data_IF_616018248300
#
_entry.id   IF_616018248300
#
_cell.length_a   1.000
_cell.length_b   1.000
_cell.length_c   1.000
_cell.angle_alpha   90.00
_cell.angle_beta   90.00
_cell.angle_gamma   90.00
#
_symmetry.space_group_name_H-M   'P 1'
#
loop_
_entity.id
_entity.type
_entity.pdbx_description
1 polymer ?
#
# COMPACT_ATOMS: atom_id res chain seq x y z
N UNK A 1 2.56 13.72 -18.17
CA UNK A 1 3.45 12.00 -18.22
C UNK A 1 2.47 11.12 -17.40
N UNK A 2 2.50 9.71 -17.74
CA UNK A 2 2.18 8.81 -17.47
C UNK A 2 2.86 8.32 -16.39
N UNK A 3 2.82 7.72 -14.74
CA UNK A 3 3.65 7.25 -14.40
C UNK A 3 4.01 5.80 -15.00
N UNK A 4 5.12 5.00 -15.15
CA UNK A 4 5.59 4.11 -15.97
C UNK A 4 4.86 2.60 -15.00
N UNK A 5 4.95 1.83 -15.85
CA UNK A 5 4.27 0.51 -15.92
C UNK A 5 2.27 1.07 -14.51
N UNK A 6 1.94 1.74 -15.30
CA UNK A 6 0.44 1.60 -14.47
C UNK A 6 -0.42 1.51 -15.05
N UNK A 7 -0.84 -0.02 -14.71
CA UNK A 7 -2.24 -0.74 -14.92
C UNK A 7 -3.74 0.23 -15.13
N UNK A 8 -4.46 0.29 -16.42
CA UNK A 8 -4.93 1.11 -16.10
C UNK A 8 -6.72 0.32 -16.10
N UNK A 9 -7.58 0.87 -15.22
CA UNK A 9 -8.78 -0.43 -14.61
C UNK A 9 -9.94 0.76 -15.20
N UNK A 10 -10.89 -0.23 -16.26
CA UNK A 10 -12.14 1.22 -16.69
C UNK A 10 -13.22 0.48 -16.53
N UNK A 11 -14.27 0.55 -16.28
CA UNK A 11 -15.78 0.47 -16.44
C UNK A 11 -16.73 1.78 -16.62
N UNK A 12 -17.84 2.03 -17.40
CA UNK A 12 -18.60 2.92 -17.55
C UNK A 12 -17.72 4.23 -17.61
N UNK A 13 -18.26 5.23 -16.11
CA UNK A 13 -17.38 6.06 -15.89
C UNK A 13 -16.50 6.18 -14.81
N UNK A 14 -16.49 5.33 -14.42
CA UNK A 14 -14.86 4.65 -13.51
C UNK A 14 -13.72 5.04 -13.93
N UNK A 15 -12.72 5.10 -13.43
CA UNK A 15 -11.63 4.84 -13.99
C UNK A 15 -10.28 4.85 -13.07
N UNK A 16 -9.73 3.94 -12.84
CA UNK A 16 -8.60 3.72 -11.53
C UNK A 16 -7.67 3.84 -12.31
N UNK A 17 -5.88 4.46 -12.03
CA UNK A 17 -4.67 4.02 -12.31
C UNK A 17 -4.20 3.48 -11.12
N UNK A 18 -3.29 1.98 -11.45
CA UNK A 18 -3.00 1.18 -10.54
C UNK A 18 -1.43 0.87 -10.82
N UNK A 19 -0.22 0.93 -9.86
CA UNK A 19 0.91 1.69 -10.33
C UNK A 19 1.58 -0.10 -8.89
N UNK A 20 1.41 -1.35 -9.30
CA UNK A 20 2.23 -2.30 -8.69
C UNK A 20 3.63 -2.37 -8.03
N UNK A 21 4.58 -1.57 -8.77
CA UNK A 21 5.59 -0.80 -9.09
C UNK A 21 5.90 -0.21 -7.29
N UNK A 22 5.04 0.59 -7.12
CA UNK A 22 4.98 1.91 -6.22
C UNK A 22 4.41 1.30 -5.10
N UNK A 23 4.32 0.39 -4.88
CA UNK A 23 3.53 -0.26 -3.41
C UNK A 23 1.71 -0.58 -3.46
N UNK A 24 2.05 -0.98 -5.18
CA UNK A 24 0.65 -1.12 -5.21
C UNK A 24 -0.45 -0.12 -5.29
N UNK A 25 -0.57 1.09 -5.26
CA UNK A 25 -0.97 2.13 -5.14
C UNK A 25 -1.78 2.50 -6.48
N UNK A 26 -3.00 2.94 -5.77
CA UNK A 26 -4.26 3.42 -7.10
C UNK A 26 -3.67 4.50 -7.03
N UNK A 27 -2.72 5.17 -7.92
CA UNK A 27 -2.24 6.54 -8.17
C UNK A 27 -3.01 7.48 -8.47
N UNK A 28 -4.15 7.18 -9.25
CA UNK A 28 -5.45 8.22 -9.44
C UNK A 28 -6.91 7.15 -9.44
N UNK A 29 -8.13 7.88 -8.89
CA UNK A 29 -9.28 7.05 -9.15
C UNK A 29 -10.49 8.55 -10.31
N UNK A 30 -11.01 8.30 -10.83
CA UNK A 30 -11.76 9.30 -11.62
C UNK A 30 -13.32 8.40 -11.72
N UNK A 31 -13.94 9.40 -11.61
CA UNK A 31 -15.02 9.19 -12.07
C UNK A 31 -15.85 10.68 -13.20
N UNK A 32 -16.31 10.27 -14.28
CA UNK A 32 -16.93 11.04 -15.67
C UNK A 32 -15.18 11.87 -15.87
N UNK A 33 -14.13 11.56 -15.44
CA UNK A 33 -13.45 12.79 -16.06
C UNK A 33 -12.60 13.59 -14.96
N UNK A 34 -13.25 13.36 -13.99
CA UNK A 34 -12.60 14.02 -12.39
C UNK A 34 -12.20 13.77 -11.53
N UNK A 35 -11.17 13.60 -11.24
CA UNK A 35 -10.11 13.31 -9.48
C UNK A 35 -11.07 13.02 -8.70
N UNK A 36 -11.41 11.85 -7.69
CA UNK A 36 -11.90 11.21 -6.50
C UNK A 36 -10.55 11.63 -5.79
N UNK A 37 -9.05 10.89 -6.25
CA UNK A 37 -8.24 11.08 -5.20
C UNK A 37 -7.30 11.95 -5.99
N UNK A 38 -6.24 12.46 -5.07
CA UNK A 38 -5.05 13.20 -5.18
C UNK A 38 -4.29 12.54 -6.36
N UNK A 39 -4.14 12.65 -7.84
CA UNK A 39 -3.45 11.96 -8.85
C UNK A 39 -2.12 11.84 -7.97
N UNK A 40 -1.44 10.83 -8.48
CA UNK A 40 0.40 10.60 -8.48
C UNK A 40 0.42 11.04 -10.19
N UNK A 41 1.17 12.28 -10.24
CA UNK A 41 1.42 12.43 -11.67
C UNK A 41 3.11 12.50 -12.13
N UNK A 42 3.92 12.56 -11.08
CA UNK A 42 5.28 12.36 -11.12
C UNK A 42 5.91 11.83 -9.69
N UNK A 43 6.28 10.49 -9.97
CA UNK A 43 7.08 9.76 -8.82
C UNK A 43 8.25 10.45 -7.92
N UNK A 44 8.66 11.85 -7.99
CA UNK A 44 9.23 12.71 -7.47
C UNK A 44 8.34 13.17 -6.01
N UNK A 45 6.98 13.19 -6.04
CA UNK A 45 5.89 13.68 -5.60
C UNK A 45 6.18 13.01 -3.97
N UNK A 46 6.65 11.35 -4.21
CA UNK A 46 6.82 10.48 -2.92
C UNK A 46 7.58 10.62 -1.95
N UNK A 47 8.67 11.45 -2.65
CA UNK A 47 10.13 11.43 -2.02
C UNK A 47 9.58 12.98 -1.15
N UNK A 48 8.65 13.78 -1.60
CA UNK A 48 8.41 14.99 -0.57
C UNK A 48 7.14 14.23 0.17
N UNK A 49 6.11 13.99 0.24
CA UNK A 49 5.08 12.93 0.68
C UNK A 49 4.41 12.05 0.25
N UNK A 50 5.04 10.69 0.66
CA UNK A 50 3.95 9.41 -0.18
C UNK A 50 3.08 8.97 0.42
N UNK A 51 2.26 9.82 1.16
CA UNK A 51 0.92 9.84 1.92
C UNK A 51 -0.27 11.08 1.40
N UNK A 52 0.29 11.99 0.38
CA UNK A 52 -1.06 12.39 0.00
C UNK A 52 -1.09 12.29 -1.81
N UNK A 53 -0.32 11.80 -2.19
CA UNK A 53 -1.08 11.16 -3.76
C UNK A 53 -1.85 9.62 -3.52
N UNK A 54 -2.55 9.24 -4.78
CA UNK A 54 -3.35 8.06 -4.77
C UNK A 54 -3.90 7.69 -3.32
N UNK A 55 -4.00 6.68 -3.48
CA UNK A 55 -3.68 5.86 -2.08
C UNK A 55 -2.99 4.85 -1.62
N UNK A 56 -2.34 4.81 -1.04
CA UNK A 56 -0.72 4.18 -0.45
C UNK A 56 -1.58 2.92 0.83
N UNK A 57 -0.81 2.16 0.59
CA UNK A 57 -1.07 0.77 1.46
C UNK A 57 -0.58 0.75 2.97
N UNK A 58 -1.04 0.98 3.40
CA UNK A 58 -0.27 1.40 4.93
C UNK A 58 -0.02 0.21 5.87
N UNK A 59 1.11 -0.56 6.08
CA UNK A 59 1.07 -1.38 7.21
C UNK A 59 2.89 -1.66 7.78
N UNK A 60 2.54 -1.46 9.25
CA UNK A 60 1.73 -0.92 10.14
C UNK A 60 1.27 0.54 10.00
N UNK A 61 -0.51 1.06 10.06
CA UNK A 61 -0.58 2.23 9.96
C UNK A 61 -0.35 3.16 11.22
N UNK A 62 -0.41 4.29 10.82
CA UNK A 62 -0.28 5.43 12.40
C UNK A 62 1.14 5.36 12.51
N UNK A 63 1.29 6.30 13.27
CA UNK A 63 2.55 6.05 14.77
C UNK A 63 3.18 5.46 15.48
N UNK A 64 3.91 4.64 15.53
CA UNK A 64 4.68 3.79 16.58
C UNK A 64 5.85 4.72 17.22
N UNK A 65 5.23 5.64 18.25
CA UNK A 65 6.13 6.27 19.06
C UNK A 65 7.27 5.57 19.62
N UNK A 66 8.96 6.50 19.35
CA UNK A 66 10.51 5.65 18.84
C UNK A 66 10.67 4.60 18.20
N UNK A 67 9.16 3.93 17.83
CA UNK A 67 9.70 2.83 16.83
C UNK A 67 9.29 1.56 17.77
N UNK A 68 8.97 1.78 19.04
CA UNK A 68 8.75 0.62 19.65
C UNK A 68 7.71 0.28 20.36
N UNK A 69 7.39 -1.32 20.24
CA UNK A 69 5.78 -1.59 20.64
C UNK A 69 6.31 -3.02 21.03
N UNK A 70 5.74 -3.65 22.23
CA UNK A 70 5.58 -4.94 22.87
C UNK A 70 4.41 -5.74 22.42
N UNK A 71 4.85 -6.89 21.87
CA UNK A 71 3.83 -8.01 21.90
C UNK A 71 4.13 -9.47 21.88
N UNK A 72 3.33 -9.73 23.39
CA UNK A 72 3.22 -11.24 23.26
C UNK A 72 4.51 -11.21 24.75
N UNK A 73 4.94 -10.25 25.67
CA UNK A 73 6.31 -10.25 26.21
C UNK A 73 7.84 -10.07 25.08
N UNK A 74 7.65 -9.96 23.93
CA UNK A 74 9.05 -9.51 23.24
C UNK A 74 8.66 -7.82 22.83
N UNK A 75 9.84 -7.54 23.02
CA UNK A 75 9.75 -5.83 22.59
C UNK A 75 10.74 -5.96 21.07
N UNK A 76 9.79 -5.15 20.23
CA UNK A 76 10.48 -4.57 19.08
C UNK A 76 10.71 -3.60 18.84
N UNK A 77 11.57 -2.99 17.72
CA UNK A 77 11.95 -1.97 17.15
C UNK A 77 11.80 -1.77 16.14
N UNK A 78 11.20 -0.77 15.31
CA UNK A 78 11.36 -0.17 14.07
C UNK A 78 11.98 1.27 13.82
N UNK A 79 12.35 1.06 12.53
CA UNK A 79 13.73 2.64 12.12
C UNK A 79 12.91 3.81 12.34
N UNK A 80 12.83 4.70 12.47
CA UNK A 80 12.33 6.20 12.46
C UNK A 80 12.12 6.88 11.58
N UNK A 81 10.96 6.66 11.12
CA UNK A 81 10.68 7.39 9.05
C UNK A 81 10.36 8.69 9.29
N UNK A 82 9.73 9.26 10.71
CA UNK A 82 9.36 10.98 10.81
C UNK A 82 9.83 11.52 12.42
N UNK A 83 11.17 11.58 11.85
CA UNK A 83 12.18 12.31 13.09
C UNK A 83 11.63 13.35 13.63
N UNK A 84 10.73 14.40 13.34
CA UNK A 84 10.31 15.70 13.69
C UNK A 84 9.60 14.91 14.88
N UNK A 85 8.68 13.54 15.18
CA UNK A 85 7.43 12.80 15.99
C UNK A 85 8.73 12.00 16.58
N UNK A 86 10.33 11.79 16.44
CA UNK A 86 10.12 10.65 17.07
C UNK A 86 9.51 8.98 17.15
N UNK A 87 9.03 9.06 16.10
CA UNK A 87 7.77 8.23 14.96
C UNK A 87 8.41 7.26 14.05
N UNK A 88 8.14 5.65 14.18
CA UNK A 88 7.92 4.83 13.09
C UNK A 88 6.44 5.46 12.23
N UNK A 89 6.73 6.09 10.91
CA UNK A 89 5.25 6.23 10.59
C UNK A 89 4.68 5.36 9.44
N UNK A 90 3.52 4.97 9.40
CA UNK A 90 2.84 3.98 8.24
C UNK A 90 3.45 3.20 7.83
N UNK A 91 4.80 2.50 7.98
CA UNK A 91 5.52 1.18 7.64
C UNK A 91 6.05 1.65 6.19
N UNK A 92 6.81 0.82 5.73
CA UNK A 92 7.59 0.69 4.59
C UNK A 92 6.71 -0.42 3.29
N UNK A 93 5.43 -1.11 3.33
CA UNK A 93 4.50 -1.84 2.32
C UNK A 93 4.95 -0.75 1.53
N UNK A 94 4.18 0.37 1.27
CA UNK A 94 3.71 1.68 0.03
C UNK A 94 5.17 1.73 -0.58
N UNK A 95 6.49 1.11 0.02
CA UNK A 95 7.30 1.24 -1.20
C UNK A 95 8.00 -0.02 -1.53
N UNK A 96 7.47 -0.66 -1.55
CA UNK A 96 7.38 -2.38 -1.73
C UNK A 96 6.94 -2.89 -2.76
N UNK A 97 7.93 -3.05 -3.50
CA UNK A 97 7.03 -3.82 -4.92
C UNK A 97 6.15 -4.98 -4.74
N UNK A 98 5.18 -4.69 -5.00
CA UNK A 98 3.85 -5.84 -5.63
C UNK A 98 4.23 -6.96 -6.97
N UNK A 99 4.37 -7.96 -6.55
CA UNK A 99 4.09 -9.41 -7.97
C UNK A 99 2.59 -8.84 -8.47
N UNK A 100 2.51 -8.97 -9.83
CA UNK A 100 0.94 -8.45 -10.09
C UNK A 100 0.86 -10.26 -10.51
N UNK A 101 -0.45 -10.25 -10.42
CA UNK A 101 -0.69 -12.09 -10.42
C UNK A 101 -2.06 -12.19 -11.86
N UNK A 102 -2.68 -11.16 -11.47
CA UNK A 102 -3.48 -10.70 -12.98
C UNK A 102 -4.08 -9.76 -13.12
N UNK A 103 -4.41 -9.38 -14.52
CA UNK A 103 -4.86 -8.22 -14.88
C UNK A 103 -5.80 -7.95 -15.96
N UNK A 104 -7.02 -7.58 -16.15
CA UNK A 104 -8.18 -7.54 -16.96
C UNK A 104 -8.37 -5.97 -16.94
N UNK A 105 -9.51 -5.78 -18.17
CA UNK A 105 -9.94 -4.16 -18.25
C UNK A 105 -10.29 -3.88 -17.09
N UNK A 106 -10.75 -4.44 -16.33
CA UNK A 106 -11.94 -3.81 -14.84
C UNK A 106 -11.08 -4.27 -13.34
N UNK A 107 -9.88 -5.25 -13.39
CA UNK A 107 -9.61 -5.90 -12.45
C UNK A 107 -8.04 -6.07 -12.22
N UNK A 108 -6.92 -5.65 -11.58
CA UNK A 108 -5.81 -6.37 -10.88
C UNK A 108 -5.82 -6.86 -9.42
N UNK A 109 -4.51 -8.20 -9.63
CA UNK A 109 -4.68 -9.09 -8.65
C UNK A 109 -3.31 -9.02 -8.38
N UNK A 110 -2.58 -7.81 -7.10
CA UNK A 110 -1.70 -8.51 -6.95
C UNK A 110 -0.92 -8.70 -5.62
N UNK A 111 0.29 -9.07 -4.87
CA UNK A 111 0.80 -9.52 -3.97
C UNK A 111 2.18 -9.47 -3.38
N UNK A 112 2.52 -9.23 -2.31
CA UNK A 112 3.35 -8.97 -1.82
C UNK A 112 3.88 -9.71 -0.71
N UNK A 113 4.62 -9.76 -0.18
CA UNK A 113 5.41 -11.05 0.43
C UNK A 113 6.73 -10.36 1.25
N UNK A 114 6.43 -10.67 2.39
CA UNK A 114 7.43 -10.28 3.33
C UNK A 114 7.94 -11.07 4.34
N UNK A 115 8.84 -11.30 3.52
CA UNK A 115 9.91 -12.77 4.49
C UNK A 115 10.77 -12.76 4.61
N UNK A 116 11.52 -12.63 6.05
CA UNK A 116 13.09 -12.53 6.21
C UNK A 116 13.29 -11.15 5.83
N UNK A 117 12.21 -10.15 5.99
CA UNK A 117 12.31 -8.92 5.88
C UNK A 117 11.92 -7.47 7.05
N UNK A 118 12.57 -7.63 8.43
CA UNK A 118 12.70 -7.34 9.31
C UNK A 118 12.70 -6.23 9.23
N UNK A 119 13.44 -5.39 8.25
CA UNK A 119 13.05 -3.84 8.28
C UNK A 119 11.91 -2.96 7.95
N UNK A 120 10.97 -3.86 7.16
CA UNK A 120 10.16 -3.28 6.61
C UNK A 120 8.76 -3.73 8.03
N UNK A 121 8.95 -5.04 8.29
CA UNK A 121 7.81 -5.32 9.25
C UNK A 121 8.79 -6.80 10.42
N UNK A 122 8.82 -6.70 11.14
CA UNK A 122 9.28 -8.06 12.21
C UNK A 122 8.52 -9.24 12.11
N UNK A 123 7.50 -9.33 11.35
CA UNK A 123 7.00 -10.55 11.20
C UNK A 123 6.75 -11.13 9.59
N UNK A 124 6.40 -11.83 9.49
CA UNK A 124 6.61 -13.27 7.58
C UNK A 124 5.28 -12.93 7.60
N UNK A 125 4.55 -12.32 6.48
CA UNK A 125 3.52 -12.24 6.47
C UNK A 125 3.36 -12.00 4.46
N UNK A 126 2.14 -12.32 4.00
CA UNK A 126 1.74 -12.71 2.37
C UNK A 126 0.52 -11.32 2.52
N UNK A 127 0.84 -10.49 1.50
CA UNK A 127 -0.45 -9.75 1.09
C UNK A 127 -0.91 -9.93 -0.33
N UNK A 128 -2.32 -9.89 -0.56
CA UNK A 128 -2.70 -9.98 -1.67
C UNK A 128 -3.77 -8.81 -1.81
N UNK A 129 -3.88 -8.33 -3.08
CA UNK A 129 -4.70 -7.08 -3.06
C UNK A 129 -5.49 -7.17 -4.39
N UNK A 130 -6.99 -6.52 -4.58
CA UNK A 130 -7.44 -7.08 -5.87
C UNK A 130 -8.12 -5.64 -5.64
N UNK A 131 -7.51 -4.92 -6.76
CA UNK A 131 -8.81 -3.67 -6.92
C UNK A 131 -9.71 -3.58 -8.27
N UNK A 132 -10.39 -3.68 -7.78
CA UNK A 132 -11.67 -3.73 -9.34
C UNK A 132 -12.50 -2.11 -9.25
N UNK A 133 -12.84 -2.13 -10.95
CA UNK A 133 -13.63 -1.20 -11.30
C UNK A 133 -14.80 -1.41 -11.93
N UNK A 134 -16.32 -1.68 -11.40
CA UNK A 134 -17.68 -1.91 -12.00
C UNK A 134 -18.11 -0.39 -12.44
N UNK A 135 -19.65 -0.88 -12.59
CA UNK A 135 -20.66 0.35 -12.80
C UNK A 135 -21.27 0.84 -11.39
N UNK A 136 -20.53 0.15 -10.00
CA UNK A 136 -21.33 1.18 -9.05
C UNK A 136 -19.69 1.44 -8.39
N UNK A 137 -18.91 1.20 -8.69
CA UNK A 137 -17.65 2.17 -7.96
C UNK A 137 -16.31 1.10 -8.33
N UNK A 138 -15.10 1.56 -7.67
CA UNK A 138 -13.67 1.14 -7.19
C UNK A 138 -13.99 0.40 -6.06
N UNK A 139 -13.51 -1.00 -5.78
CA UNK A 139 -13.13 -2.05 -5.27
C UNK A 139 -12.35 -2.15 -4.79
N UNK A 140 -12.00 -2.36 -2.92
CA UNK A 140 -10.38 -2.70 -2.72
C UNK A 140 -10.83 -3.64 -1.78
N UNK A 141 -9.65 -4.85 -2.21
CA UNK A 141 -10.15 -6.09 -1.24
C UNK A 141 -8.77 -6.67 -0.74
N UNK A 142 -8.01 -6.59 0.47
CA UNK A 142 -7.09 -7.05 0.74
C UNK A 142 -7.22 -7.97 1.70
N UNK A 143 -6.59 -9.24 1.64
CA UNK A 143 -5.84 -10.52 2.14
C UNK A 143 -4.69 -10.31 2.76
N UNK A 144 -4.56 -10.33 4.13
CA UNK A 144 -3.47 -10.60 4.61
C UNK A 144 -3.26 -12.04 5.65
N UNK A 145 -2.06 -12.61 5.43
CA UNK A 145 -1.90 -13.53 5.62
C UNK A 145 -0.66 -13.59 6.40
N UNK A 146 -0.61 -14.04 8.13
CA UNK A 146 0.35 -14.27 8.86
C UNK A 146 1.06 -16.19 8.59
N UNK A 147 2.25 -15.64 7.90
CA UNK A 147 2.92 -16.92 7.50
C UNK A 147 4.16 -16.90 8.17
N UNK A 148 4.42 -16.06 9.77
CA UNK A 148 5.19 -16.22 10.80
C UNK A 148 5.01 -17.67 11.22
N UNK A 149 5.71 -18.18 12.44
CA UNK A 149 5.56 -19.04 13.27
C UNK A 149 5.09 -18.44 14.76
N UNK A 150 4.88 -17.25 14.72
CA UNK A 150 4.40 -16.37 15.76
C UNK A 150 2.80 -15.73 15.64
N UNK A 151 2.37 -15.39 16.31
CA UNK A 151 1.16 -14.40 15.94
C UNK A 151 1.81 -12.81 15.35
N UNK A 152 1.19 -12.37 14.73
CA UNK A 152 0.96 -11.25 13.82
C UNK A 152 0.48 -9.96 14.43
N UNK A 153 0.73 -9.03 15.19
CA UNK A 153 -0.56 -7.94 15.58
C UNK A 153 -0.29 -7.10 14.18
N UNK A 154 -1.06 -6.42 14.11
CA UNK A 154 -0.70 -5.65 12.49
C UNK A 154 -2.21 -4.14 13.18
N UNK A 155 -1.87 -3.11 12.38
CA UNK A 155 -2.78 -2.09 12.14
C UNK A 155 -2.48 -1.71 10.63
N UNK A 156 -4.09 -1.54 9.86
CA UNK A 156 -3.95 -1.47 8.40
C UNK A 156 -4.77 0.00 7.85
N UNK A 157 -4.27 0.36 6.80
CA UNK A 157 -4.99 1.64 6.40
C UNK A 157 -4.85 1.43 4.52
#
# INVERSE_FOLDING_TARGET
MSIKDTVVLKKGKWEAGVCARLGGNAIYLRYNGKDILCPLTDEAQLDVNPYLQGDPILLPANRIYLGKFSFEGVDYTLPITEPRTFSHLHGTVHRQPFEVLSVSDTSITMKYVNKDRYEVYPFDFEMTVTYTVDDEGFTQQYDIKNIDSKNMPYTFC
#
